data_IF_339240583300
#
_entry.id   IF_339240583300
#
_cell.length_a   1.000
_cell.length_b   1.000
_cell.length_c   1.000
_cell.angle_alpha   90.00
_cell.angle_beta   90.00
_cell.angle_gamma   90.00
#
_symmetry.space_group_name_H-M   'P 1'
#
loop_
_entity.id
_entity.type
_entity.pdbx_description
1 polymer ?
#
# COMPACT_ATOMS: atom_id res chain seq x y z
N UNK A 1 -30.25 -5.80 0.99
CA UNK A 1 -28.75 -5.41 1.41
C UNK A 1 -28.58 -4.91 2.92
N UNK A 2 -27.22 -5.30 3.00
CA UNK A 2 -26.93 -4.71 4.33
C UNK A 2 -26.72 -3.14 3.79
N UNK A 3 -26.59 -2.19 4.85
CA UNK A 3 -26.29 -0.76 4.95
C UNK A 3 -24.88 -0.54 4.82
N UNK A 4 -24.36 -0.27 4.17
CA UNK A 4 -22.28 -0.38 3.77
C UNK A 4 -22.52 1.04 5.40
N UNK A 5 -21.57 0.32 6.31
CA UNK A 5 -21.14 1.92 7.30
C UNK A 5 -19.54 1.99 6.80
N UNK A 6 -19.39 3.16 7.09
CA UNK A 6 -17.93 3.92 6.76
C UNK A 6 -17.83 4.39 8.00
N UNK A 7 -16.14 4.79 8.46
CA UNK A 7 -15.52 5.15 9.80
C UNK A 7 -16.03 6.27 10.02
N UNK A 8 -16.02 6.81 10.41
CA UNK A 8 -16.37 8.45 11.29
C UNK A 8 -14.75 9.48 10.68
N UNK A 9 -15.00 10.23 9.83
CA UNK A 9 -13.75 11.25 9.57
C UNK A 9 -14.08 12.25 9.17
N UNK A 10 -13.19 13.39 9.00
CA UNK A 10 -13.76 15.20 9.37
C UNK A 10 -12.36 14.85 8.13
N UNK A 11 -12.89 16.08 7.26
CA UNK A 11 -12.30 17.01 6.50
C UNK A 11 -11.29 17.86 6.80
N UNK A 12 -9.77 17.78 6.60
CA UNK A 12 -9.40 18.79 6.97
C UNK A 12 -7.78 19.79 5.73
N UNK A 13 -8.61 19.80 5.01
CA UNK A 13 -7.69 20.31 3.71
C UNK A 13 -7.72 19.78 2.86
N UNK A 14 -8.86 19.28 2.48
CA UNK A 14 -8.75 17.94 1.18
C UNK A 14 -8.33 16.59 1.74
N UNK A 15 -8.35 16.34 2.52
CA UNK A 15 -7.73 15.07 3.14
C UNK A 15 -8.36 14.55 4.37
N UNK A 16 -8.88 13.29 4.64
CA UNK A 16 -9.72 12.67 5.53
C UNK A 16 -8.78 12.44 7.03
N UNK A 17 -9.11 12.54 7.73
CA UNK A 17 -8.89 12.58 8.97
C UNK A 17 -9.80 11.87 10.25
N UNK A 18 -9.13 11.27 11.41
CA UNK A 18 -10.06 10.46 12.29
C UNK A 18 -10.43 11.86 13.14
N UNK A 19 -11.93 11.10 13.53
CA UNK A 19 -12.11 12.21 14.79
C UNK A 19 -11.26 12.97 15.88
N UNK A 20 -10.42 12.19 16.04
CA UNK A 20 -9.31 12.55 17.02
C UNK A 20 -8.70 13.62 16.86
N UNK A 21 -8.72 14.11 15.37
CA UNK A 21 -7.69 15.14 15.00
C UNK A 21 -8.25 16.59 15.64
N UNK A 22 -7.37 17.43 15.72
CA UNK A 22 -7.72 18.63 15.98
C UNK A 22 -7.03 19.22 14.71
N UNK A 23 -7.80 20.19 13.94
CA UNK A 23 -7.79 20.62 12.77
C UNK A 23 -6.44 21.84 12.33
N UNK A 24 -6.20 22.18 13.97
CA UNK A 24 -5.62 23.69 13.99
C UNK A 24 -4.06 22.94 14.32
N UNK A 25 -4.31 21.95 14.75
CA UNK A 25 -2.82 21.03 15.27
C UNK A 25 -2.17 20.61 13.99
N UNK A 26 -3.24 20.18 12.92
CA UNK A 26 -3.14 19.66 11.62
C UNK A 26 -2.52 20.55 10.74
N UNK A 27 -3.25 21.75 10.62
CA UNK A 27 -2.83 23.12 9.73
C UNK A 27 -1.81 23.63 10.55
N UNK A 28 -1.02 23.58 11.59
CA UNK A 28 0.38 24.11 11.92
C UNK A 28 1.09 23.04 11.33
N UNK A 29 1.16 21.83 11.47
CA UNK A 29 1.92 21.01 10.99
C UNK A 29 2.60 21.10 9.58
N UNK A 30 1.15 21.02 8.85
CA UNK A 30 1.01 21.93 7.41
C UNK A 30 2.12 22.87 6.96
N UNK A 31 2.17 24.41 8.20
CA UNK A 31 3.47 24.83 8.24
C UNK A 31 4.25 24.62 8.20
N UNK A 32 4.89 23.34 9.63
CA UNK A 32 5.75 23.17 10.13
C UNK A 32 7.28 22.90 8.91
N UNK A 33 7.58 23.85 9.10
CA UNK A 33 9.41 23.85 8.29
C UNK A 33 10.66 23.13 9.11
N UNK A 34 10.93 21.79 8.67
CA UNK A 34 12.01 21.51 9.65
C UNK A 34 12.84 21.96 9.83
N UNK A 35 14.26 21.95 10.85
CA UNK A 35 15.20 22.93 10.79
C UNK A 35 16.45 22.09 10.12
N UNK A 36 17.76 22.41 10.02
CA UNK A 36 19.15 21.40 9.65
C UNK A 36 19.18 20.58 10.67
N UNK A 37 19.25 19.68 10.24
CA UNK A 37 19.19 18.31 11.19
C UNK A 37 18.36 17.43 11.76
N UNK A 38 16.87 18.28 11.23
CA UNK A 38 15.49 17.42 12.19
C UNK A 38 16.13 15.81 11.10
N UNK A 39 15.23 15.27 12.09
CA UNK A 39 14.61 13.61 11.62
C UNK A 39 13.39 13.64 11.64
N UNK A 40 12.33 13.61 10.31
CA UNK A 40 11.43 13.31 9.86
C UNK A 40 10.96 11.45 9.82
N UNK A 41 10.64 10.60 10.77
CA UNK A 41 9.76 9.75 10.21
C UNK A 41 8.63 9.83 9.20
N UNK A 42 8.70 9.33 8.00
CA UNK A 42 7.13 9.51 7.37
C UNK A 42 6.65 8.43 6.77
N UNK A 43 5.30 7.49 6.54
CA UNK A 43 4.66 6.81 5.94
C UNK A 43 3.67 6.48 6.07
N UNK A 44 2.59 6.06 5.20
CA UNK A 44 1.25 5.83 5.61
C UNK A 44 0.72 5.10 6.99
N UNK A 45 -0.52 5.14 7.57
CA UNK A 45 -0.84 4.58 8.67
C UNK A 45 -0.77 3.13 8.18
N UNK A 46 -0.32 2.15 9.22
CA UNK A 46 -0.36 0.83 9.25
C UNK A 46 1.04 0.30 8.18
N UNK A 47 2.17 0.89 7.87
CA UNK A 47 3.23 0.50 7.43
C UNK A 47 4.24 -0.47 8.52
N UNK A 48 3.52 -0.48 9.73
CA UNK A 48 4.81 -0.85 10.79
C UNK A 48 5.82 0.45 11.29
N UNK A 49 4.96 1.37 11.41
CA UNK A 49 5.55 2.51 11.70
C UNK A 49 5.41 3.38 13.06
N UNK A 50 5.13 1.97 14.07
CA UNK A 50 5.95 1.85 15.67
C UNK A 50 7.05 1.26 15.87
N UNK A 51 7.24 -0.14 14.65
CA UNK A 51 8.68 -0.67 15.20
C UNK A 51 9.53 0.12 14.48
N UNK A 52 9.45 0.83 13.33
CA UNK A 52 10.70 1.37 12.52
C UNK A 52 10.98 2.69 13.83
N UNK A 53 9.78 3.28 14.25
CA UNK A 53 9.67 4.42 15.33
C UNK A 53 11.04 4.18 16.53
N UNK A 54 10.55 2.76 16.97
CA UNK A 54 11.17 2.07 18.21
C UNK A 54 12.93 1.97 17.66
N UNK A 55 12.85 1.31 16.95
CA UNK A 55 14.25 1.34 16.18
C UNK A 55 15.48 2.54 15.75
N UNK A 56 14.71 3.74 15.66
CA UNK A 56 15.07 5.01 15.54
C UNK A 56 15.42 5.51 16.64
N UNK A 57 14.48 5.31 17.80
CA UNK A 57 14.69 5.78 19.02
C UNK A 57 15.89 5.11 19.34
N UNK A 58 16.04 3.94 19.55
CA UNK A 58 17.21 2.81 20.00
C UNK A 58 18.40 3.30 19.49
N UNK A 59 18.72 4.05 18.13
CA UNK A 59 19.74 4.73 17.63
C UNK A 59 19.97 6.08 18.14
N UNK A 60 18.83 6.78 17.86
CA UNK A 60 19.28 8.29 18.90
C UNK A 60 19.53 8.22 20.53
N UNK A 61 19.05 6.84 21.14
CA UNK A 61 19.70 6.88 22.74
C UNK A 61 20.15 5.73 22.97
N UNK A 62 21.09 5.33 21.82
CA UNK A 62 22.14 4.57 22.66
C UNK A 62 22.14 2.70 22.97
N UNK A 63 20.32 2.60 22.72
CA UNK A 63 20.02 1.28 23.07
C UNK A 63 18.92 1.54 24.21
N UNK A 64 18.83 2.72 24.56
CA UNK A 64 17.57 2.81 26.16
C UNK A 64 16.24 3.31 25.24
N UNK A 65 15.62 1.85 25.80
CA UNK A 65 13.70 2.28 25.38
C UNK A 65 13.41 2.95 26.22
N UNK A 66 12.16 4.04 25.98
CA UNK A 66 11.19 4.57 26.83
C UNK A 66 10.74 3.90 27.65
N UNK A 67 11.01 4.21 28.96
CA UNK A 67 10.27 3.79 30.13
C UNK A 67 8.90 4.17 30.19
N UNK A 68 8.55 4.38 29.14
CA UNK A 68 6.86 4.89 29.61
C UNK A 68 6.16 5.24 28.29
N UNK A 69 4.88 5.14 27.45
CA UNK A 69 3.89 5.79 26.81
C UNK A 69 4.33 7.03 25.93
N UNK A 70 4.87 7.62 27.49
CA UNK A 70 4.61 9.18 27.43
C UNK A 70 6.20 9.92 26.71
N UNK A 71 7.21 9.86 27.69
CA UNK A 71 8.59 9.27 27.33
C UNK A 71 8.48 8.77 25.38
N UNK A 72 7.73 7.61 24.94
CA UNK A 72 7.86 7.53 24.06
C UNK A 72 7.36 8.18 22.93
N UNK A 73 6.36 9.01 23.19
CA UNK A 73 5.67 10.12 22.14
C UNK A 73 6.11 11.18 22.92
N UNK A 74 7.52 11.79 24.09
CA UNK A 74 8.05 13.08 23.71
C UNK A 74 8.87 12.93 22.85
N UNK A 75 9.50 11.75 22.80
CA UNK A 75 10.88 11.56 22.44
C UNK A 75 10.54 11.41 20.35
N UNK A 76 9.72 10.95 20.30
CA UNK A 76 8.84 11.07 18.42
C UNK A 76 7.80 11.99 18.55
N UNK A 77 7.26 13.15 19.09
CA UNK A 77 6.19 13.95 18.71
C UNK A 77 5.68 13.59 17.17
N UNK A 78 4.46 12.92 17.34
CA UNK A 78 3.37 12.82 16.21
C UNK A 78 2.69 14.68 15.91
N UNK A 79 3.56 15.46 15.69
CA UNK A 79 3.27 16.29 14.42
C UNK A 79 1.43 16.95 14.42
N UNK A 80 1.21 16.39 13.67
CA UNK A 80 -0.47 16.35 13.12
C UNK A 80 -1.26 16.21 14.87
N UNK A 81 -1.04 15.27 15.54
CA UNK A 81 -2.16 14.91 16.49
C UNK A 81 -1.66 15.71 18.13
N UNK A 82 -0.46 16.34 18.43
CA UNK A 82 0.40 17.01 19.16
C UNK A 82 0.44 18.86 19.20
N UNK A 83 0.45 18.93 17.50
CA UNK A 83 1.04 20.41 17.37
C UNK A 83 2.44 20.62 17.20
N UNK A 84 2.68 21.99 16.73
CA UNK A 84 3.97 21.99 16.95
C UNK A 84 5.03 22.60 18.12
N UNK A 85 4.10 22.57 18.97
CA UNK A 85 4.93 23.18 20.08
C UNK A 85 5.48 22.27 20.88
N UNK A 86 5.30 20.47 20.89
CA UNK A 86 6.30 19.73 21.55
C UNK A 86 7.32 19.68 20.89
N UNK A 87 7.24 19.83 19.34
CA UNK A 87 8.98 19.43 18.26
C UNK A 87 9.43 20.91 18.49
N UNK A 88 9.07 22.07 18.97
CA UNK A 88 10.06 22.92 18.94
C UNK A 88 10.72 23.49 20.25
N UNK A 89 10.68 22.52 21.20
CA UNK A 89 11.03 22.43 21.65
C UNK A 89 11.83 21.47 22.43
N UNK A 90 12.38 20.51 21.27
CA UNK A 90 13.02 19.46 21.36
C UNK A 90 14.53 20.46 21.32
N UNK A 91 15.33 19.18 21.79
CA UNK A 91 17.00 19.84 21.62
C UNK A 91 16.59 18.73 20.51
N UNK A 92 18.23 19.22 19.30
CA UNK A 92 18.95 18.79 18.51
C UNK A 92 19.64 17.49 19.08
N UNK A 93 19.28 16.32 17.99
CA UNK A 93 18.99 15.89 16.70
C UNK A 93 17.26 15.97 17.10
N UNK A 94 16.09 16.76 16.47
CA UNK A 94 14.96 16.37 16.92
C UNK A 94 14.70 15.61 16.13
N UNK A 95 13.53 14.36 16.26
CA UNK A 95 12.97 13.61 15.93
C UNK A 95 11.29 13.43 16.03
N UNK A 96 10.86 13.52 14.81
CA UNK A 96 9.25 13.84 14.91
C UNK A 96 8.79 13.20 14.01
N UNK A 97 7.38 12.54 13.51
CA UNK A 97 6.75 12.03 12.95
C UNK A 97 5.70 12.47 12.45
N UNK A 98 4.55 11.79 10.64
CA UNK A 98 3.75 12.69 9.76
C UNK A 98 3.54 11.59 8.94
N UNK A 99 2.64 11.66 8.50
CA UNK A 99 1.67 10.35 7.26
C UNK A 99 1.15 11.92 6.60
N UNK A 100 2.24 12.92 6.01
CA UNK A 100 1.62 13.35 4.60
C UNK A 100 2.14 13.07 3.72
N UNK A 101 1.27 13.01 2.44
CA UNK A 101 1.92 12.89 1.29
C UNK A 101 3.27 13.58 0.49
N UNK A 102 4.52 13.70 0.13
CA UNK A 102 5.50 14.66 -0.43
C UNK A 102 4.69 15.80 -0.80
N UNK A 103 4.15 16.44 -1.12
CA UNK A 103 3.65 17.76 -1.74
C UNK A 103 2.79 18.34 -0.55
N UNK A 104 2.62 17.51 0.25
CA UNK A 104 1.92 18.36 1.67
C UNK A 104 3.33 18.75 2.58
N UNK A 105 4.45 17.77 2.66
CA UNK A 105 5.67 17.82 4.07
C UNK A 105 6.15 19.69 3.27
N UNK A 106 6.27 19.98 4.18
CA UNK A 106 7.48 21.01 4.31
C UNK A 106 8.77 20.12 4.00
N UNK A 107 9.88 20.89 2.76
CA UNK A 107 10.83 20.07 2.15
C UNK A 107 12.18 21.07 2.90
N UNK A 108 12.95 20.19 3.51
CA UNK A 108 13.93 21.21 4.17
C UNK A 108 15.42 20.56 3.45
N UNK A 109 16.14 20.83 2.32
CA UNK A 109 17.23 19.72 1.79
C UNK A 109 18.44 19.43 2.88
N UNK A 110 18.50 19.96 4.14
CA UNK A 110 19.19 19.12 5.35
C UNK A 110 18.68 19.06 6.12
N UNK A 111 17.02 18.55 6.14
CA UNK A 111 16.86 17.73 7.16
C UNK A 111 16.91 16.56 6.74
N UNK A 112 16.49 14.88 7.14
CA UNK A 112 16.73 13.66 7.01
C UNK A 112 15.31 13.26 7.05
N UNK A 113 14.77 12.56 6.02
CA UNK A 113 13.48 12.07 5.67
C UNK A 113 13.47 10.77 5.81
N UNK A 114 13.13 10.24 6.64
CA UNK A 114 13.04 8.31 6.48
C UNK A 114 11.43 7.85 6.46
N UNK A 115 11.04 7.17 5.02
CA UNK A 115 10.26 6.92 4.08
C UNK A 115 9.95 5.17 4.58
N UNK A 116 9.22 4.90 5.41
CA UNK A 116 8.45 3.96 5.27
C UNK A 116 7.40 3.27 4.79
N UNK A 117 7.20 2.07 3.97
CA UNK A 117 6.06 1.64 3.37
C UNK A 117 5.91 0.08 3.73
N UNK A 118 5.25 -1.01 3.55
CA UNK A 118 4.47 -2.04 3.65
C UNK A 118 3.96 -2.60 2.39
N UNK A 119 3.42 -3.72 1.66
CA UNK A 119 2.64 -4.63 1.06
C UNK A 119 1.35 -3.90 1.56
N UNK A 120 0.41 -3.20 0.37
CA UNK A 120 -1.01 -2.83 0.50
C UNK A 120 -2.00 -3.87 0.77
N UNK A 121 -1.03 -4.56 0.72
CA UNK A 121 -2.51 -5.52 1.47
C UNK A 121 -2.27 -5.88 3.13
N UNK A 122 -1.19 -6.16 3.34
CA UNK A 122 -0.85 -5.83 4.86
C UNK A 122 -1.65 -5.24 5.70
N UNK A 123 -1.06 -4.05 4.75
CA UNK A 123 -1.57 -2.40 5.10
C UNK A 123 -3.21 -1.85 5.26
N UNK A 124 -3.87 -2.60 4.09
CA UNK A 124 -5.39 -2.79 4.01
C UNK A 124 -5.79 -3.77 5.29
N UNK A 125 -5.46 -5.04 5.57
CA UNK A 125 -5.79 -5.90 6.76
C UNK A 125 -5.41 -5.13 8.14
N UNK A 126 -4.19 -4.74 8.11
CA UNK A 126 -3.64 -3.83 9.32
C UNK A 126 -4.59 -2.55 9.90
N UNK A 127 -4.91 -1.60 8.56
CA UNK A 127 -5.42 -0.72 8.86
C UNK A 127 -7.04 -1.02 9.04
N UNK A 128 -8.11 -2.12 8.75
CA UNK A 128 -9.27 -2.74 8.72
C UNK A 128 -9.33 -2.69 10.63
N UNK A 129 -7.94 -3.51 11.05
CA UNK A 129 -8.21 -3.94 12.33
C UNK A 129 -8.31 -2.92 13.17
N UNK A 130 -7.08 -1.88 12.94
CA UNK A 130 -6.82 -0.75 13.42
C UNK A 130 -8.04 0.29 13.55
N UNK A 131 -8.74 0.79 12.31
CA UNK A 131 -10.09 1.32 11.92
C UNK A 131 -11.33 0.89 13.18
N UNK A 132 -11.29 -0.47 13.44
CA UNK A 132 -11.73 -1.28 13.84
C UNK A 132 -12.21 -1.09 15.21
N UNK A 133 -10.99 -1.36 15.96
CA UNK A 133 -10.63 -1.33 17.14
C UNK A 133 -10.82 0.14 18.02
N UNK A 134 -10.27 1.27 17.61
CA UNK A 134 -10.48 2.31 17.70
C UNK A 134 -11.86 2.93 17.98
N UNK A 135 -12.44 3.32 19.50
CA UNK A 135 -13.81 3.97 19.53
C UNK A 135 -13.80 5.44 18.27
N UNK A 136 -12.69 6.29 18.31
CA UNK A 136 -12.63 7.26 17.55
C UNK A 136 -13.19 7.12 16.03
N UNK A 137 -13.28 5.90 15.34
CA UNK A 137 -13.62 5.92 14.13
C UNK A 137 -15.28 5.29 14.07
N UNK A 138 -16.01 4.94 14.81
CA UNK A 138 -17.12 4.30 15.46
C UNK A 138 -17.35 3.28 14.37
N UNK A 139 -16.48 2.44 14.30
CA UNK A 139 -16.63 1.44 12.93
C UNK A 139 -16.19 0.40 13.62
N UNK A 140 -16.89 -0.15 14.91
CA UNK A 140 -16.46 -1.35 15.85
C UNK A 140 -17.27 -2.75 14.86
N UNK A 141 -18.45 -2.44 14.75
CA UNK A 141 -19.41 -3.19 13.62
C UNK A 141 -18.98 -3.19 12.31
N UNK A 142 -18.38 -2.23 11.78
CA UNK A 142 -17.56 -2.54 10.14
C UNK A 142 -17.61 -3.83 9.95
N UNK A 143 -17.74 -4.30 8.33
CA UNK A 143 -17.05 -5.27 7.94
C UNK A 143 -15.40 -5.21 7.04
N UNK A 144 -14.82 -6.40 6.80
CA UNK A 144 -13.61 -6.04 5.91
C UNK A 144 -13.99 -5.42 4.60
N UNK A 145 -15.31 -6.38 3.98
CA UNK A 145 -15.55 -5.10 2.83
C UNK A 145 -15.98 -3.98 2.92
N UNK A 146 -16.56 -3.64 3.86
CA UNK A 146 -17.11 -1.74 3.80
C UNK A 146 -15.30 -1.28 3.63
N UNK A 147 -14.50 -1.78 4.45
CA UNK A 147 -13.24 -1.01 5.20
C UNK A 147 -12.28 -1.30 3.56
N UNK A 148 -12.04 -2.27 2.99
CA UNK A 148 -11.77 -2.62 1.43
C UNK A 148 -12.17 -1.11 0.33
N UNK A 149 -13.63 -1.08 0.30
CA UNK A 149 -13.91 -0.51 -0.74
C UNK A 149 -13.40 0.84 -0.22
N UNK A 150 -13.33 1.43 0.73
CA UNK A 150 -12.73 2.70 1.34
C UNK A 150 -11.34 2.75 0.79
N UNK A 151 -10.45 1.77 1.01
CA UNK A 151 -8.78 2.02 0.92
C UNK A 151 -8.70 1.17 -0.63
N UNK A 152 -8.96 0.74 -1.29
CA UNK A 152 -8.97 0.70 -2.67
C UNK A 152 -10.16 2.23 -4.10
N UNK A 153 -10.29 2.90 -2.76
CA UNK A 153 -10.79 4.61 -3.10
C UNK A 153 -10.58 5.17 -2.95
N UNK A 154 -9.17 5.41 -2.03
CA UNK A 154 -8.76 6.65 -1.83
C UNK A 154 -9.34 7.16 -0.44
N UNK A 155 -10.70 6.53 -0.11
CA UNK A 155 -11.59 7.27 0.64
C UNK A 155 -11.10 7.11 2.52
N UNK A 156 -10.40 6.27 2.95
CA UNK A 156 -9.70 6.34 4.16
C UNK A 156 -9.78 7.32 4.71
N UNK A 157 -9.10 7.63 5.99
CA UNK A 157 -7.73 8.16 6.81
C UNK A 157 -6.74 8.25 6.22
N UNK A 158 -5.77 9.42 6.05
CA UNK A 158 -5.29 9.70 4.94
C UNK A 158 -4.68 9.72 3.76
N UNK A 159 -6.16 9.65 3.27
CA UNK A 159 -6.03 9.59 1.87
C UNK A 159 -5.77 8.20 0.87
N UNK A 160 -5.69 8.43 0.05
CA UNK A 160 -5.09 7.43 -0.83
C UNK A 160 -3.63 6.53 -1.14
N UNK A 161 -3.44 5.62 -0.43
CA UNK A 161 -2.58 5.15 0.01
C UNK A 161 -1.40 4.96 -1.01
N UNK A 162 -1.59 4.44 -2.22
CA UNK A 162 -1.01 4.79 -3.36
C UNK A 162 -0.60 5.77 -4.16
N UNK A 163 -1.48 6.89 -4.12
CA UNK A 163 -1.05 8.82 -3.86
C UNK A 163 -0.14 8.84 -3.11
N UNK A 164 0.11 8.70 -1.65
CA UNK A 164 0.56 8.32 -0.73
C UNK A 164 2.53 8.07 -0.81
N UNK A 165 1.84 6.65 -1.13
CA UNK A 165 3.73 5.91 -1.37
C UNK A 165 4.02 6.58 -2.87
N UNK A 166 3.22 6.65 -3.79
CA UNK A 166 3.91 7.00 -5.33
C UNK A 166 4.44 8.79 -5.52
N UNK A 167 3.96 9.32 -4.24
CA UNK A 167 4.52 10.63 -3.92
C UNK A 167 5.88 10.80 -3.28
N UNK A 168 6.25 9.86 -2.53
CA UNK A 168 7.42 9.73 -1.95
C UNK A 168 8.22 8.91 -2.94
N UNK A 169 7.40 7.73 -3.57
CA UNK A 169 8.77 7.04 -3.93
C UNK A 169 9.23 7.50 -5.34
N UNK A 170 8.59 8.88 -5.86
CA UNK A 170 10.11 9.36 -7.02
C UNK A 170 10.85 10.16 -6.33
N UNK A 171 11.07 10.37 -4.62
CA UNK A 171 11.57 10.91 -4.32
C UNK A 171 12.39 9.78 -3.36
N UNK A 172 12.39 8.69 -3.64
CA UNK A 172 13.61 7.77 -2.92
C UNK A 172 15.28 7.66 -3.03
N UNK A 173 15.68 8.26 -4.19
CA UNK A 173 17.03 8.40 -4.52
C UNK A 173 17.47 10.09 -3.99
N UNK A 174 16.82 10.90 -3.37
CA UNK A 174 17.35 12.23 -3.38
C UNK A 174 17.87 11.86 -1.45
N UNK A 175 19.20 12.58 -1.76
CA UNK A 175 20.74 12.73 -0.77
C UNK A 175 20.20 12.52 0.60
N UNK A 176 18.95 13.21 0.57
CA UNK A 176 18.43 13.25 2.62
C UNK A 176 17.07 12.38 2.66
N UNK A 177 16.86 11.76 1.58
CA UNK A 177 15.47 10.65 1.82
C UNK A 177 15.84 9.21 1.77
N UNK A 178 15.95 8.56 3.41
CA UNK A 178 16.00 7.06 3.29
C UNK A 178 14.64 6.48 2.83
N UNK A 179 14.64 5.77 2.55
CA UNK A 179 13.58 4.81 2.17
C UNK A 179 14.10 3.32 2.42
N UNK A 180 12.10 2.62 2.90
CA UNK A 180 12.59 1.48 3.47
C UNK A 180 11.51 1.04 3.40
N UNK A 181 11.45 0.07 3.07
CA UNK A 181 9.92 -1.55 3.24
C UNK A 181 10.13 -2.00 4.48
N UNK A 182 9.15 -2.68 4.97
CA UNK A 182 8.56 -3.16 6.18
C UNK A 182 9.69 -5.03 5.86
N UNK A 183 9.06 -5.33 5.06
CA UNK A 183 9.34 -6.52 4.15
C UNK A 183 10.95 -6.53 4.19
N UNK A 184 11.89 -5.36 3.97
CA UNK A 184 12.94 -4.94 4.26
C UNK A 184 13.69 -5.53 4.87
N UNK A 185 13.44 -4.67 6.04
CA UNK A 185 13.44 -4.07 7.41
C UNK A 185 13.35 -5.73 7.81
N UNK A 186 12.28 -6.68 7.80
CA UNK A 186 12.47 -7.69 8.44
C UNK A 186 12.90 -9.00 7.57
N UNK A 187 13.47 -8.60 6.43
CA UNK A 187 14.41 -9.67 6.03
C UNK A 187 15.63 -9.62 5.97
N UNK A 188 16.34 -8.25 6.00
CA UNK A 188 17.74 -8.35 6.41
C UNK A 188 17.90 -6.97 7.60
N UNK A 189 17.72 -7.39 8.47
CA UNK A 189 17.50 -6.45 10.07
C UNK A 189 18.82 -5.19 9.95
N UNK A 190 19.53 -6.66 10.23
CA UNK A 190 21.20 -5.88 10.64
C UNK A 190 21.79 -4.80 9.53
N UNK A 191 21.82 -5.31 8.40
CA UNK A 191 22.08 -4.61 7.44
C UNK A 191 21.26 -3.24 7.10
N UNK A 192 19.78 -3.25 7.19
CA UNK A 192 18.67 -2.13 7.05
C UNK A 192 18.96 -1.21 8.46
N UNK A 193 19.43 -2.10 9.57
CA UNK A 193 19.63 -0.95 10.46
C UNK A 193 20.87 -0.03 10.50
N UNK A 194 21.93 -0.53 9.76
CA UNK A 194 23.28 -0.64 9.52
C UNK A 194 22.75 1.43 8.76
N UNK A 195 22.55 0.90 7.59
CA UNK A 195 22.05 1.53 6.57
C UNK A 195 21.24 2.81 6.78
N UNK A 196 20.32 2.93 7.81
CA UNK A 196 19.56 3.71 8.63
C UNK A 196 20.48 4.53 9.46
N UNK A 197 21.31 3.78 10.29
CA UNK A 197 22.21 4.66 11.13
C UNK A 197 23.17 5.64 10.45
N UNK A 198 23.26 4.92 8.98
CA UNK A 198 24.62 6.12 8.41
C UNK A 198 23.72 7.46 7.71
N UNK A 199 22.52 6.90 7.45
CA UNK A 199 21.99 7.82 6.70
C UNK A 199 21.21 8.92 8.11
N UNK A 200 21.00 8.46 9.42
CA UNK A 200 21.22 9.11 10.41
C UNK A 200 22.43 10.70 10.73
N UNK A 201 23.61 9.41 10.86
CA UNK A 201 24.72 10.29 11.45
C UNK A 201 25.83 8.73 11.18
N UNK A 202 27.23 9.04 10.79
CA UNK A 202 28.21 8.15 10.94
C UNK A 202 28.13 7.91 12.11
N UNK A 203 28.48 8.45 13.25
CA UNK A 203 28.75 7.47 14.40
C UNK A 203 27.47 6.73 15.22
N UNK A 204 26.32 7.24 14.93
CA UNK A 204 25.02 6.36 14.87
C UNK A 204 25.79 4.91 14.63
N UNK A 205 25.94 4.43 13.43
CA UNK A 205 26.92 3.62 12.44
C UNK A 205 27.61 2.92 13.31
N UNK A 206 28.65 3.88 13.14
CA UNK A 206 29.84 2.87 13.94
C UNK A 206 29.81 2.58 15.12
N UNK A 207 28.96 3.19 15.82
CA UNK A 207 28.90 2.46 17.46
C UNK A 207 28.08 1.24 17.52
N UNK A 208 27.11 0.93 16.30
CA UNK A 208 26.14 -0.30 16.19
C UNK A 208 27.34 -1.55 15.26
N UNK A 209 28.12 -0.61 14.43
CA UNK A 209 29.38 -1.77 13.53
C UNK A 209 30.20 -1.75 14.90
N UNK A 210 30.58 -1.50 15.72
CA UNK A 210 31.58 -1.77 16.79
C UNK A 210 31.52 -2.59 18.19
N UNK A 211 30.13 -2.06 18.47
CA UNK A 211 29.76 -2.64 20.03
C UNK A 211 28.32 -3.24 19.40
N UNK A 212 28.80 -4.61 19.65
CA UNK A 212 27.85 -6.22 19.62
C UNK A 212 26.32 -5.90 20.66
N UNK A 213 26.84 -5.61 21.81
CA UNK A 213 26.06 -5.93 22.87
C UNK A 213 25.52 -4.86 23.07
N UNK A 214 25.92 -3.31 22.49
CA UNK A 214 24.97 -2.12 21.91
C UNK A 214 23.50 -2.94 20.53
N UNK A 215 24.64 -3.10 19.92
CA UNK A 215 23.19 -3.74 18.78
C UNK A 215 22.42 -5.20 19.05
N UNK A 216 22.84 -5.93 19.83
CA UNK A 216 22.31 -7.29 20.31
C UNK A 216 20.92 -5.96 21.58
N UNK A 217 21.45 -5.79 22.16
CA UNK A 217 20.65 -4.69 22.94
C UNK A 217 19.17 -3.92 22.28
N UNK A 218 19.55 -3.12 20.79
CA UNK A 218 18.90 -3.02 19.93
C UNK A 218 17.96 -3.85 19.46
N UNK A 219 18.29 -5.07 19.10
CA UNK A 219 17.73 -6.10 18.48
C UNK A 219 16.22 -6.30 19.62
N UNK A 220 16.89 -6.73 20.80
CA UNK A 220 15.83 -7.01 22.09
C UNK A 220 14.94 -5.88 22.55
N UNK A 221 15.29 -4.64 22.22
CA UNK A 221 14.25 -3.47 22.93
C UNK A 221 13.75 -3.16 21.42
N UNK A 222 13.80 -3.78 20.48
CA UNK A 222 12.75 -3.81 19.23
C UNK A 222 11.47 -4.71 19.37
N UNK A 223 11.71 -5.31 19.71
CA UNK A 223 11.14 -6.34 19.86
C UNK A 223 9.20 -5.87 20.26
N UNK A 224 8.39 -7.35 19.60
CA UNK A 224 6.82 -6.89 19.49
C UNK A 224 6.16 -7.14 21.22
N UNK A 225 6.93 -7.68 21.81
CA UNK A 225 6.89 -7.94 23.58
C UNK A 225 6.62 -6.49 23.79
N UNK A 226 8.17 -6.07 23.76
CA UNK A 226 8.63 -4.39 24.46
C UNK A 226 7.61 -3.11 24.04
N UNK A 227 7.69 -3.66 22.55
CA UNK A 227 7.08 -2.25 21.95
C UNK A 227 5.71 -2.24 22.36
N UNK A 228 4.80 -3.60 22.23
CA UNK A 228 3.56 -3.67 23.22
C UNK A 228 3.36 -3.41 23.92
N UNK A 229 4.11 -3.81 25.13
CA UNK A 229 4.36 -3.07 26.75
C UNK A 229 4.29 -1.78 26.88
N UNK A 230 5.22 -1.29 25.91
CA UNK A 230 4.76 0.41 25.86
C UNK A 230 4.11 0.62 25.50
N UNK A 231 3.54 0.82 24.30
CA UNK A 231 2.28 1.37 23.35
C UNK A 231 0.69 1.04 23.76
N UNK A 232 1.00 -0.10 24.88
CA UNK A 232 -0.43 -0.26 25.56
C UNK A 232 -0.95 0.23 26.33
N UNK A 233 -2.11 0.75 26.08
CA UNK A 233 -2.72 2.00 26.96
C UNK A 233 -3.86 1.19 27.91
N UNK A 234 -3.25 1.62 28.97
CA UNK A 234 -4.43 1.33 30.03
C UNK A 234 -5.19 1.97 31.25
N UNK A 235 -5.61 1.95 31.96
CA UNK A 235 -6.46 2.74 32.65
C UNK A 235 -5.43 3.21 33.79
N UNK A 236 -4.59 2.37 33.90
CA UNK A 236 -3.39 2.44 35.07
C UNK A 236 -2.87 3.08 34.30
N UNK A 237 -2.03 3.46 33.69
CA UNK A 237 -1.61 4.06 32.45
C UNK A 237 -1.73 5.73 32.77
N UNK A 238 -2.99 5.94 32.24
CA UNK A 238 -3.94 7.05 32.18
C UNK A 238 -3.79 7.94 33.49
N UNK A 239 -4.24 7.09 34.19
CA UNK A 239 -3.78 7.69 35.85
C UNK A 239 -2.49 8.35 35.85
N UNK A 240 -1.39 7.33 35.73
CA UNK A 240 0.08 7.52 35.97
C UNK A 240 0.50 8.69 34.73
N UNK A 241 -0.23 9.05 33.35
CA UNK A 241 0.00 10.49 33.12
C UNK A 241 -0.61 10.90 33.71
N UNK A 242 -1.81 11.38 33.86
CA UNK A 242 -2.29 12.37 35.01
C UNK A 242 -1.78 12.67 36.60
N UNK A 243 -1.27 12.13 36.95
CA UNK A 243 -0.23 12.12 37.93
C UNK A 243 0.94 12.75 37.71
N UNK A 244 1.54 13.07 36.41
CA UNK A 244 2.81 13.23 36.03
C UNK A 244 2.82 14.50 35.19
N UNK A 245 1.32 14.78 35.21
CA UNK A 245 1.03 16.20 34.17
C UNK A 245 1.34 15.92 32.73
N UNK A 246 1.04 14.93 32.55
CA UNK A 246 1.45 14.23 31.03
C UNK A 246 -0.07 14.67 30.07
N UNK A 247 -0.53 15.96 30.36
CA UNK A 247 -1.95 16.25 29.39
C UNK A 247 -2.00 16.22 28.36
N UNK A 248 -0.92 16.62 27.58
CA UNK A 248 -0.63 16.85 26.07
C UNK A 248 -1.17 15.26 25.43
N UNK A 249 -0.39 14.57 25.81
CA UNK A 249 -0.37 12.75 25.48
C UNK A 249 -1.69 12.03 26.09
N UNK A 250 -2.18 12.55 27.46
CA UNK A 250 -3.64 12.29 27.80
C UNK A 250 -4.34 12.39 26.99
N UNK A 251 -4.36 13.54 26.51
CA UNK A 251 -5.57 13.98 25.75
C UNK A 251 -5.48 14.01 24.61
N UNK A 252 -4.61 13.02 23.76
CA UNK A 252 -4.34 12.24 22.77
C UNK A 252 -4.98 10.78 23.07
N UNK A 253 -4.67 10.40 23.93
CA UNK A 253 -5.09 8.96 24.42
C UNK A 253 -6.42 8.54 24.70
N UNK A 254 -6.90 10.11 25.55
CA UNK A 254 -8.38 10.28 25.81
C UNK A 254 -9.05 10.16 24.54
N UNK A 255 -8.83 10.83 23.13
CA UNK A 255 -9.34 10.98 21.81
C UNK A 255 -9.47 10.24 21.31
N UNK A 256 -8.96 9.31 20.97
CA UNK A 256 -8.34 8.06 20.34
C UNK A 256 -8.74 7.04 21.05
N UNK A 257 -8.81 6.27 22.38
CA UNK A 257 -8.82 5.21 23.13
C UNK A 257 -10.13 4.91 23.50
N UNK A 258 -10.24 6.20 24.22
CA UNK A 258 -11.61 6.62 25.13
C UNK A 258 -13.15 6.23 24.59
N UNK A 259 -14.00 5.23 25.27
CA UNK A 259 -15.30 5.85 24.48
C UNK A 259 -16.04 6.95 25.28
N UNK A 260 -17.48 6.98 25.02
CA UNK A 260 -18.41 8.14 25.53
C UNK A 260 -17.92 8.05 26.86
N UNK A 261 -18.40 7.42 27.79
CA UNK A 261 -17.77 7.14 29.03
C UNK A 261 -16.65 7.85 29.95
N UNK A 262 -15.46 7.92 29.23
CA UNK A 262 -14.05 8.37 29.32
C UNK A 262 -12.98 7.04 30.03
N UNK A 263 -13.87 6.09 29.63
CA UNK A 263 -12.94 5.18 29.71
C UNK A 263 -12.16 4.53 28.10
N UNK A 264 -10.89 3.86 28.77
CA UNK A 264 -10.52 3.27 27.44
C UNK A 264 -11.17 1.55 27.04
N UNK A 265 -10.99 1.84 25.95
CA UNK A 265 -12.29 0.28 25.02
C UNK A 265 -11.73 -0.82 25.42
N UNK A 266 -11.79 -2.23 26.14
CA UNK A 266 -11.34 -3.21 26.23
C UNK A 266 -10.51 -3.65 24.41
N UNK A 267 -11.71 -3.03 23.69
CA UNK A 267 -11.30 -3.43 22.55
C UNK A 267 -9.75 -2.89 21.59
N UNK A 268 -9.81 -1.37 22.15
CA UNK A 268 -8.81 -0.64 22.00
C UNK A 268 -7.28 -0.65 22.49
N UNK A 269 -7.55 -1.75 23.52
CA UNK A 269 -5.94 -2.48 23.99
C UNK A 269 -5.09 -2.49 22.29
N UNK A 270 -4.36 -1.62 22.53
CA UNK A 270 -3.48 -1.66 21.21
C UNK A 270 -2.93 -2.59 20.78
N UNK A 271 -3.46 -4.07 19.91
CA UNK A 271 -2.72 -4.78 19.44
C UNK A 271 -1.63 -4.44 18.88
N UNK A 272 -1.02 -4.18 18.64
CA UNK A 272 0.20 -3.61 18.05
C UNK A 272 0.84 -4.66 16.87
N UNK A 273 0.57 -4.90 15.91
CA UNK A 273 0.62 -5.59 14.27
C UNK A 273 0.59 -6.69 15.09
N UNK A 274 -1.09 -7.07 15.30
CA UNK A 274 -1.64 -8.76 15.31
C UNK A 274 -2.23 -9.33 13.77
N UNK A 275 -0.94 -9.23 12.63
CA UNK A 275 -0.49 -9.82 11.91
C UNK A 275 0.16 -10.83 12.24
N UNK A 276 -0.51 -11.76 12.63
CA UNK A 276 -0.33 -13.02 13.05
C UNK A 276 1.02 -13.82 12.23
N UNK A 277 2.00 -14.13 12.69
CA UNK A 277 3.92 -14.10 12.15
C UNK A 277 3.55 -15.31 11.25
N UNK A 278 3.10 -15.21 9.61
CA UNK A 278 3.26 -15.78 8.54
C UNK A 278 5.09 -16.01 8.62
N UNK A 279 5.83 -16.15 9.53
CA UNK A 279 7.94 -16.15 9.27
C UNK A 279 7.79 -17.99 8.77
N UNK A 280 7.15 -18.90 9.03
CA UNK A 280 7.37 -19.91 8.02
C UNK A 280 7.89 -19.95 6.62
N UNK A 281 8.35 -20.12 6.15
CA UNK A 281 9.28 -20.53 4.84
C UNK A 281 10.09 -19.00 4.09
N UNK A 282 11.41 -19.77 4.36
CA UNK A 282 12.40 -19.04 4.00
C UNK A 282 12.65 -19.96 2.32
N UNK A 283 13.10 -19.70 1.07
CA UNK A 283 13.63 -20.04 0.02
C UNK A 283 14.13 -19.33 -0.78
N UNK A 284 15.20 -19.20 -1.39
CA UNK A 284 16.02 -19.05 -1.99
C UNK A 284 15.55 -18.14 -3.28
N UNK A 285 15.97 -17.05 -4.03
CA UNK A 285 15.38 -16.76 -5.42
C UNK A 285 16.46 -16.28 -6.24
N UNK A 286 17.57 -17.10 -6.64
CA UNK A 286 17.84 -17.39 -8.41
C UNK A 286 17.02 -17.51 -9.21
N UNK A 287 16.61 -16.73 -10.20
CA UNK A 287 15.88 -16.77 -11.70
C UNK A 287 15.91 -15.55 -12.41
N UNK A 288 16.95 -14.98 -13.86
CA UNK A 288 16.75 -14.74 -14.67
C UNK A 288 15.09 -14.53 -15.46
N UNK A 289 15.07 -13.13 -15.56
CA UNK A 289 13.83 -12.95 -16.67
C UNK A 289 13.88 -12.59 -17.28
N UNK A 290 13.75 -13.02 -19.07
CA UNK A 290 13.56 -12.95 -20.26
C UNK A 290 12.94 -11.27 -20.43
N UNK A 291 13.87 -10.95 -21.21
CA UNK A 291 13.48 -9.63 -21.50
C UNK A 291 12.73 -9.37 -22.85
N UNK A 292 11.07 -8.98 -23.15
CA UNK A 292 10.69 -8.47 -23.90
C UNK A 292 10.50 -7.31 -23.86
N UNK A 293 11.08 -6.91 -25.32
CA UNK A 293 11.03 -5.33 -25.71
C UNK A 293 10.00 -5.02 -26.67
N UNK A 294 8.53 -4.71 -26.68
CA UNK A 294 7.84 -3.93 -27.52
C UNK A 294 8.93 -2.90 -28.51
N UNK A 295 7.89 -3.24 -29.61
CA UNK A 295 8.15 -2.09 -30.85
C UNK A 295 7.52 -1.04 -31.11
N UNK A 296 7.90 -0.12 -31.84
CA UNK A 296 7.16 1.15 -32.34
C UNK A 296 5.83 0.84 -32.38
N UNK A 297 4.90 1.14 -31.92
CA UNK A 297 3.59 1.08 -32.54
C UNK A 297 2.27 -0.31 -31.58
N UNK A 298 3.32 -1.08 -31.09
CA UNK A 298 2.11 -1.78 -30.21
C UNK A 298 0.99 -1.41 -29.09
N UNK A 299 0.16 -1.92 -29.22
CA UNK A 299 -0.58 -2.02 -28.42
C UNK A 299 -0.18 -2.88 -27.49
N UNK A 300 0.24 -2.68 -25.52
CA UNK A 300 0.37 -3.94 -25.14
C UNK A 300 -0.67 -3.81 -23.73
N UNK A 301 -1.40 -4.60 -23.57
CA UNK A 301 -1.65 -5.48 -22.64
C UNK A 301 -1.51 -5.79 -21.60
N UNK A 302 -1.59 -5.34 -20.26
CA UNK A 302 -0.40 -5.90 -19.50
C UNK A 302 -1.88 -5.92 -18.13
N UNK A 303 -1.33 -7.23 -17.03
CA UNK A 303 -2.06 -7.95 -16.32
C UNK A 303 -1.18 -8.70 -15.41
N UNK A 304 -1.25 -8.57 -14.47
CA UNK A 304 -0.12 -9.44 -13.64
C UNK A 304 -1.17 -10.82 -13.54
N UNK A 305 -0.58 -11.78 -13.90
CA UNK A 305 -1.36 -13.26 -14.14
C UNK A 305 -2.63 -13.16 -14.87
N UNK A 306 -3.19 -13.85 -15.20
CA UNK A 306 -4.60 -13.96 -16.00
C UNK A 306 -5.72 -13.82 -15.94
N UNK A 307 -5.97 -12.10 -15.69
CA UNK A 307 -7.20 -12.01 -15.03
C UNK A 307 -8.40 -11.81 -15.60
N UNK A 308 -8.52 -12.88 -16.01
CA UNK A 308 -9.82 -12.95 -17.34
C UNK A 308 -10.23 -12.05 -18.20
N UNK A 309 -8.88 -11.60 -18.81
CA UNK A 309 -8.63 -10.43 -19.83
C UNK A 309 -9.53 -11.09 -21.38
N UNK A 310 -9.97 -11.75 -21.25
CA UNK A 310 -10.83 -12.60 -22.68
C UNK A 310 -11.92 -11.61 -22.98
N UNK A 311 -12.87 -10.57 -21.85
CA UNK A 311 -13.71 -9.24 -21.95
C UNK A 311 -13.32 -8.05 -22.65
N UNK A 312 -11.95 -7.61 -21.83
CA UNK A 312 -11.43 -6.32 -22.76
C UNK A 312 -10.41 -6.50 -23.54
N UNK A 313 -9.79 -7.59 -24.04
CA UNK A 313 -9.31 -8.37 -25.22
C UNK A 313 -10.24 -7.92 -26.19
N UNK A 314 -11.66 -8.77 -25.91
CA UNK A 314 -12.29 -8.47 -27.55
C UNK A 314 -12.65 -7.22 -27.35
N UNK A 315 -13.40 -6.83 -26.68
CA UNK A 315 -13.46 -5.01 -26.86
C UNK A 315 -12.51 -4.79 -27.43
N UNK A 316 -11.65 -4.25 -27.06
CA UNK A 316 -9.75 -4.67 -27.96
C UNK A 316 -10.03 -4.54 -29.24
N UNK A 317 -10.30 -5.66 -29.53
CA UNK A 317 -10.01 -6.78 -30.89
C UNK A 317 -11.17 -5.75 -31.93
N UNK A 318 -11.95 -5.73 -31.31
CA UNK A 318 -13.20 -5.08 -31.93
C UNK A 318 -13.47 -3.79 -32.12
N UNK A 319 -12.66 -2.78 -31.09
CA UNK A 319 -12.25 -1.40 -31.70
C UNK A 319 -11.20 -1.59 -32.21
N UNK A 320 -10.31 -2.26 -32.75
CA UNK A 320 -8.80 -2.21 -33.70
C UNK A 320 -9.49 -2.87 -34.57
N UNK A 321 -10.59 -3.87 -34.99
CA UNK A 321 -10.15 -4.55 -36.12
C UNK A 321 -11.26 -4.40 -37.39
N UNK A 322 -11.75 -3.21 -36.46
CA UNK A 322 -12.86 -2.44 -37.39
C UNK A 322 -12.76 -1.70 -38.24
N UNK A 323 -11.43 -1.10 -38.56
CA UNK A 323 -10.84 -0.43 -39.32
C UNK A 323 -9.35 -0.57 -39.89
N UNK A 324 -8.94 -1.65 -40.49
CA UNK A 324 -8.02 -1.86 -41.30
C UNK A 324 -7.62 -0.52 -42.17
N UNK A 325 -6.40 -0.07 -42.78
CA UNK A 325 -5.92 0.32 -43.48
C UNK A 325 -5.43 1.93 -43.61
N UNK A 326 -4.16 2.50 -42.57
CA UNK A 326 -3.53 3.25 -42.27
C UNK A 326 -1.98 3.17 -41.27
N UNK A 327 -1.13 3.42 -41.37
CA UNK A 327 -0.16 3.34 -40.48
C UNK A 327 -0.28 3.99 -39.41
N UNK A 328 0.25 4.18 -37.68
CA UNK A 328 0.12 5.19 -36.90
C UNK A 328 1.57 4.69 -35.86
N UNK A 329 1.75 5.81 -35.83
CA UNK A 329 2.94 6.70 -35.55
C UNK A 329 2.70 7.18 -34.32
N UNK A 330 4.13 7.17 -33.51
CA UNK A 330 4.95 6.28 -32.65
C UNK A 330 4.95 6.03 -31.30
N UNK A 331 4.52 6.74 -30.35
CA UNK A 331 4.62 6.49 -29.09
C UNK A 331 3.48 5.38 -28.21
N UNK A 332 3.94 4.30 -28.22
CA UNK A 332 3.08 3.38 -27.40
C UNK A 332 1.88 3.53 -26.50
N UNK A 333 0.78 3.07 -26.21
CA UNK A 333 -0.27 2.93 -25.27
C UNK A 333 -0.46 1.94 -24.42
N UNK A 334 -0.39 1.96 -23.16
CA UNK A 334 -0.94 0.74 -22.07
C UNK A 334 -2.07 0.99 -21.77
N UNK A 335 -2.89 -0.20 -21.85
CA UNK A 335 -4.21 -0.30 -21.08
C UNK A 335 -4.23 -1.57 -20.15
N UNK A 336 -4.14 -1.06 -19.11
CA UNK A 336 -4.40 -1.68 -17.35
C UNK A 336 -5.56 -2.09 -17.11
N UNK A 337 -5.71 -3.40 -16.83
CA UNK A 337 -7.15 -3.60 -15.69
C UNK A 337 -6.66 -4.35 -14.41
N UNK A 338 -6.69 -3.07 -13.43
CA UNK A 338 -6.59 -3.43 -11.61
C UNK A 338 -7.66 -3.89 -12.09
N UNK A 339 -7.25 -5.54 -11.63
CA UNK A 339 -9.04 -6.48 -10.89
C UNK A 339 -8.35 -6.61 -9.48
N UNK A 340 -9.02 -6.68 -8.25
CA UNK A 340 -9.41 -7.29 -7.26
C UNK A 340 -8.22 -8.43 -6.99
N UNK A 341 -7.04 -8.32 -6.07
CA UNK A 341 -6.17 -9.18 -5.68
C UNK A 341 -6.79 -10.38 -5.53
N UNK A 342 -7.70 -10.88 -4.44
CA UNK A 342 -8.64 -11.89 -4.43
C UNK A 342 -9.24 -12.67 -5.35
N UNK A 343 -10.02 -11.46 -6.13
CA UNK A 343 -10.34 -12.06 -8.05
C UNK A 343 -9.71 -12.73 -8.81
N UNK A 344 -7.97 -11.92 -8.65
CA UNK A 344 -7.01 -12.44 -9.45
C UNK A 344 -6.62 -13.82 -9.01
N UNK A 345 -6.25 -13.67 -7.37
CA UNK A 345 -6.02 -15.54 -6.91
C UNK A 345 -6.98 -16.42 -6.96
N UNK A 346 -7.88 -16.01 -6.68
CA UNK A 346 -9.18 -17.11 -7.19
C UNK A 346 -9.39 -17.13 -8.20
N UNK A 347 -9.68 -16.12 -9.83
CA UNK A 347 -9.22 -17.10 -10.96
C UNK A 347 -7.85 -17.63 -11.54
N UNK A 348 -7.00 -17.58 -10.80
CA UNK A 348 -5.53 -18.08 -11.49
C UNK A 348 -5.19 -19.42 -10.51
N UNK A 349 -5.75 -19.40 -9.27
CA UNK A 349 -6.10 -20.87 -8.17
C UNK A 349 -7.42 -21.85 -9.08
N UNK A 350 -8.23 -21.50 -9.58
CA UNK A 350 -8.99 -21.78 -10.63
C UNK A 350 -8.18 -22.58 -11.61
N UNK A 351 -7.35 -21.69 -12.16
CA UNK A 351 -7.04 -21.69 -13.40
C UNK A 351 -5.91 -23.15 -13.23
N UNK A 352 -4.75 -23.13 -12.52
CA UNK A 352 -3.85 -24.09 -12.17
C UNK A 352 -4.12 -25.20 -11.98
N UNK A 353 -5.26 -25.37 -11.18
CA UNK A 353 -6.10 -26.95 -11.14
C UNK A 353 -6.53 -27.50 -12.11
N UNK A 354 -7.25 -26.56 -13.08
CA UNK A 354 -7.78 -26.93 -14.27
C UNK A 354 -6.50 -27.44 -15.52
N UNK A 355 -5.31 -26.62 -15.67
CA UNK A 355 -4.42 -26.64 -16.50
C UNK A 355 -3.42 -27.65 -15.70
N UNK A 356 -2.95 -28.38 -16.61
CA UNK A 356 -1.72 -29.70 -15.98
C UNK A 356 -0.31 -28.95 -16.05
N UNK A 357 0.08 -27.88 -16.91
CA UNK A 357 0.93 -27.72 -17.40
C UNK A 357 1.39 -27.00 -15.52
N UNK A 358 0.89 -26.57 -14.94
CA UNK A 358 1.17 -25.77 -13.34
C UNK A 358 1.69 -26.36 -12.67
N UNK A 359 2.82 -25.95 -11.61
CA UNK A 359 3.73 -26.48 -10.25
C UNK A 359 2.33 -26.94 -9.27
N UNK A 360 1.22 -25.78 -8.58
CA UNK A 360 0.36 -26.02 -7.72
C UNK A 360 -0.32 -26.55 -8.34
N UNK A 361 -0.81 -27.93 -8.10
CA UNK A 361 -2.21 -28.51 -8.33
C UNK A 361 -2.75 -28.77 -6.50
N UNK A 362 -2.06 -29.26 -5.36
CA UNK A 362 -2.40 -29.78 -4.75
C UNK A 362 -2.09 -28.64 -3.23
N UNK A 363 -3.06 -28.17 -2.82
CA UNK A 363 -2.72 -27.01 -1.70
C UNK A 363 -4.43 -26.13 -1.52
N UNK A 364 -4.35 -25.72 -0.49
CA UNK A 364 -5.90 -25.03 -0.08
C UNK A 364 -5.82 -23.17 -1.28
N UNK A 365 -6.49 -22.49 -1.30
CA UNK A 365 -6.52 -21.34 -1.62
C UNK A 365 -5.45 -20.21 -0.82
N UNK A 366 -5.48 -20.54 0.27
CA UNK A 366 -4.89 -19.52 1.44
C UNK A 366 -3.16 -19.80 0.85
N UNK A 367 -2.87 -21.16 0.73
CA UNK A 367 -1.51 -21.81 0.33
C UNK A 367 -1.04 -21.31 -1.17
N UNK A 368 -1.93 -21.12 -2.29
CA UNK A 368 -1.83 -20.27 -3.36
C UNK A 368 -1.86 -18.56 -3.16
N UNK A 369 -2.40 -18.27 -2.38
CA UNK A 369 -2.41 -17.30 -2.07
C UNK A 369 -1.20 -16.50 -1.54
N UNK A 370 -0.82 -17.30 -0.97
CA UNK A 370 1.13 -16.73 -0.21
C UNK A 370 1.90 -17.18 -1.28
N UNK A 371 2.01 -17.59 -1.49
CA UNK A 371 2.82 -18.47 -3.00
C UNK A 371 2.93 -16.59 -4.25
N UNK A 372 1.33 -15.73 -3.94
CA UNK A 372 1.55 -15.05 -5.40
C UNK A 372 1.60 -14.07 -4.18
N UNK A 373 1.72 -13.32 -2.98
CA UNK A 373 2.36 -12.90 -2.34
C UNK A 373 4.13 -12.92 -2.16
N UNK A 374 4.34 -13.55 -1.63
CA UNK A 374 5.84 -13.79 -0.97
C UNK A 374 6.55 -13.82 -2.67
N UNK A 375 5.82 -13.74 -3.57
CA UNK A 375 6.69 -14.30 -5.13
C UNK A 375 6.87 -15.27 -5.53
N UNK A 376 6.91 -17.01 -4.51
CA UNK A 376 7.34 -18.10 -4.66
C UNK A 376 6.34 -18.79 -5.78
N UNK A 377 6.27 -17.98 -7.01
CA UNK A 377 5.14 -18.65 -7.91
C UNK A 377 6.09 -18.42 -9.25
N UNK A 378 5.71 -18.86 -10.48
CA UNK A 378 6.28 -18.84 -12.20
C UNK A 378 6.60 -17.41 -12.65
N UNK A 379 6.34 -16.76 -11.82
CA UNK A 379 6.26 -15.11 -12.12
C UNK A 379 6.78 -14.09 -11.29
N UNK A 380 7.70 -14.55 -9.82
CA UNK A 380 8.43 -13.54 -8.91
C UNK A 380 7.12 -12.84 -8.00
N UNK A 381 7.96 -12.17 -7.03
CA UNK A 381 7.06 -11.05 -6.47
C UNK A 381 5.62 -10.25 -7.34
N UNK A 382 4.68 -10.42 -6.77
CA UNK A 382 3.95 -9.36 -7.41
C UNK A 382 4.07 -7.43 -6.96
N UNK A 383 4.48 -7.21 -5.90
CA UNK A 383 4.68 -5.71 -5.57
C UNK A 383 5.41 -5.69 -6.50
N UNK A 384 6.54 -6.02 -6.89
CA UNK A 384 7.59 -5.82 -7.51
C UNK A 384 7.38 -5.98 -9.36
N UNK A 385 6.55 -6.38 -10.08
CA UNK A 385 5.17 -6.53 -10.52
C UNK A 385 5.02 -5.28 -11.23
N UNK A 386 4.18 -4.86 -10.30
CA UNK A 386 3.47 -3.75 -9.91
C UNK A 386 4.17 -2.19 -10.03
N UNK A 387 5.44 -2.40 -9.37
CA UNK A 387 6.02 -1.84 -8.64
C UNK A 387 7.25 -0.93 -9.66
N UNK A 388 7.61 -2.06 -11.12
CA UNK A 388 8.40 -1.56 -12.01
C UNK A 388 7.68 -1.13 -12.78
N UNK A 389 6.26 -1.30 -13.59
CA UNK A 389 5.88 -0.72 -14.53
C UNK A 389 5.06 0.37 -14.15
N UNK A 390 4.09 1.02 -12.42
CA UNK A 390 4.15 2.10 -12.47
C UNK A 390 4.64 3.03 -12.68
N UNK A 391 5.91 3.43 -12.77
CA UNK A 391 7.00 4.79 -12.66
C UNK A 391 6.70 5.23 -14.22
N UNK A 392 6.00 4.38 -15.10
CA UNK A 392 5.55 4.25 -16.49
C UNK A 392 4.52 5.62 -16.47
N UNK A 393 3.97 5.57 -15.72
CA UNK A 393 2.51 6.85 -15.74
C UNK A 393 2.21 7.93 -16.18
N UNK A 394 3.75 8.46 -16.02
CA UNK A 394 4.28 9.99 -16.31
C UNK A 394 5.23 9.62 -18.04
N UNK A 395 5.42 9.27 -18.10
CA UNK A 395 6.00 8.86 -19.69
C UNK A 395 5.41 8.43 -20.73
N UNK A 396 4.31 7.07 -20.06
CA UNK A 396 4.01 6.49 -21.45
C UNK A 396 2.19 6.68 -21.17
N UNK A 397 1.65 6.78 -22.11
CA UNK A 397 0.09 6.96 -21.62
C UNK A 397 -0.74 5.95 -21.26
N UNK A 398 -1.01 5.58 -20.16
CA UNK A 398 -1.46 4.26 -19.81
C UNK A 398 -2.85 4.57 -19.41
N UNK A 399 -3.95 3.63 -19.76
CA UNK A 399 -5.59 3.69 -19.48
C UNK A 399 -5.48 2.91 -18.55
N UNK A 400 -5.65 3.19 -16.83
CA UNK A 400 -6.31 2.37 -15.44
C UNK A 400 -7.38 2.64 -15.49
N UNK A 401 -8.35 1.38 -15.26
CA UNK A 401 -9.54 1.04 -14.98
C UNK A 401 -9.32 -0.51 -14.03
N UNK A 402 -10.06 -0.24 -13.17
CA UNK A 402 -10.77 -1.41 -12.31
C UNK A 402 -11.54 -2.75 -12.76
N UNK A 403 -11.65 -3.59 -12.62
CA UNK A 403 -12.50 -4.48 -12.97
C UNK A 403 -14.02 -4.31 -12.33
N UNK A 404 -14.09 -3.34 -11.24
CA UNK A 404 -15.13 -3.27 -10.79
C UNK A 404 -16.11 -2.28 -10.74
N UNK A 405 -14.86 -0.98 -11.33
CA UNK A 405 -15.52 0.37 -11.99
C UNK A 405 -15.94 -0.29 -13.53
N UNK A 406 -15.49 -0.69 -14.05
CA UNK A 406 -15.91 -1.77 -15.46
C UNK A 406 -16.79 -1.99 -15.37
N UNK A 407 -17.38 -3.02 -14.19
CA UNK A 407 -18.41 -3.67 -14.32
C UNK A 407 -19.61 -2.01 -14.01
N UNK A 408 -19.39 -1.64 -13.01
CA UNK A 408 -20.61 -0.52 -12.78
C UNK A 408 -20.56 0.87 -13.53
N UNK A 409 -19.83 1.06 -14.42
CA UNK A 409 -19.55 1.90 -15.34
C UNK A 409 -19.01 1.69 -17.07
N UNK A 410 -19.47 0.14 -17.27
CA UNK A 410 -19.22 -0.23 -18.35
C UNK A 410 -19.37 1.10 -19.70
N UNK A 411 -20.43 1.77 -19.93
CA UNK A 411 -20.24 2.52 -20.84
C UNK A 411 -19.38 3.69 -21.28
N UNK A 412 -19.45 4.65 -19.75
CA UNK A 412 -18.28 5.64 -19.65
C UNK A 412 -16.62 4.81 -19.61
N UNK A 413 -16.74 3.90 -19.43
CA UNK A 413 -15.65 3.32 -19.47
C UNK A 413 -14.96 2.71 -20.75
N UNK A 414 -15.96 2.13 -21.45
CA UNK A 414 -15.34 1.93 -22.69
C UNK A 414 -15.41 3.28 -24.01
N UNK A 415 -16.28 4.21 -23.44
CA UNK A 415 -16.17 5.93 -23.76
C UNK A 415 -14.87 6.10 -23.69
N UNK A 416 -14.53 6.33 -22.88
CA UNK A 416 -12.93 6.89 -21.88
C UNK A 416 -11.82 6.34 -22.89
N UNK A 417 -11.90 4.90 -22.84
CA UNK A 417 -10.47 3.66 -23.88
C UNK A 417 -10.88 4.21 -24.73
N UNK A 418 -11.88 4.69 -25.88
CA UNK A 418 -11.82 5.24 -27.12
C UNK A 418 -11.29 6.54 -26.99
N UNK A 419 -11.26 7.30 -26.50
CA UNK A 419 -10.66 8.51 -25.81
C UNK A 419 -9.20 8.94 -26.35
N UNK A 420 -8.98 7.32 -25.15
CA UNK A 420 -7.79 7.37 -25.05
C UNK A 420 -6.90 6.69 -25.93
N UNK A 421 -8.11 5.56 -26.72
CA UNK A 421 -7.26 5.15 -28.08
C UNK A 421 -6.86 6.09 -29.19
N UNK A 422 -7.85 7.18 -29.46
CA UNK A 422 -7.97 8.48 -29.83
C UNK A 422 -9.02 8.62 -30.63
N UNK A 423 -9.28 10.04 -30.47
CA UNK A 423 -10.71 10.45 -31.50
C UNK A 423 -11.50 10.09 -32.44
N UNK A 424 -10.64 9.27 -33.33
CA UNK A 424 -11.51 8.50 -34.23
C UNK A 424 -12.24 7.15 -33.61
N UNK A 425 -12.05 6.74 -32.80
CA UNK A 425 -12.61 5.77 -31.46
C UNK A 425 -13.35 5.91 -30.77
N UNK A 426 -13.32 7.22 -30.12
CA UNK A 426 -13.92 8.27 -29.37
C UNK A 426 -15.34 8.27 -30.43
N UNK A 427 -15.09 9.07 -31.66
CA UNK A 427 -16.57 9.26 -32.29
C UNK A 427 -16.98 7.94 -33.07
N UNK A 428 -16.17 7.26 -33.16
CA UNK A 428 -17.05 5.65 -33.55
C UNK A 428 -17.85 5.19 -32.75
N UNK A 429 -17.28 5.15 -31.38
CA UNK A 429 -18.20 4.53 -30.26
C UNK A 429 -19.25 5.32 -29.83
N UNK A 430 -19.36 6.33 -30.74
CA UNK A 430 -20.71 7.24 -30.13
C UNK A 430 -21.68 6.36 -30.99
N UNK A 431 -21.61 6.25 -32.24
CA UNK A 431 -21.96 5.37 -32.70
C UNK A 431 -23.24 4.36 -32.20
N UNK A 432 -24.32 4.05 -31.82
CA UNK A 432 -25.57 3.31 -31.49
C UNK A 432 -24.76 2.05 -31.76
N UNK A 433 -24.27 1.19 -33.17
CA UNK A 433 -24.56 0.30 -33.36
C UNK A 433 -23.22 -0.37 -33.51
N UNK A 434 -22.01 0.38 -33.25
CA UNK A 434 -20.63 -0.23 -32.73
C UNK A 434 -20.85 -0.48 -31.28
N UNK A 435 -20.95 0.84 -30.66
CA UNK A 435 -21.33 0.71 -29.13
C UNK A 435 -22.52 -0.62 -28.73
N UNK A 436 -23.57 -0.65 -29.95
CA UNK A 436 -24.20 -2.20 -29.35
C UNK A 436 -23.56 -3.86 -29.81
N UNK A 437 -22.49 -3.74 -30.36
CA UNK A 437 -21.65 -4.79 -31.20
C UNK A 437 -20.85 -5.08 -29.85
N UNK A 438 -20.15 -3.48 -29.44
CA UNK A 438 -19.25 -4.37 -28.68
C UNK A 438 -19.77 -4.74 -26.94
N UNK A 439 -20.96 -4.09 -26.62
CA UNK A 439 -21.66 -4.72 -26.08
C UNK A 439 -22.05 -6.22 -25.94
N UNK A 440 -22.61 -6.53 -27.00
CA UNK A 440 -22.99 -8.00 -27.09
C UNK A 440 -22.24 -9.01 -27.45
N UNK A 441 -20.98 -8.81 -27.98
CA UNK A 441 -19.65 -9.60 -28.63
C UNK A 441 -18.53 -9.54 -27.04
N UNK A 442 -18.68 -8.66 -26.29
CA UNK A 442 -18.08 -8.73 -25.01
C UNK A 442 -18.93 -9.25 -23.77
N UNK A 443 -20.03 -10.02 -23.78
CA UNK A 443 -20.86 -10.42 -23.44
C UNK A 443 -20.55 -11.75 -22.63
N UNK A 444 -20.62 -11.78 -21.75
CA UNK A 444 -20.13 -13.24 -21.25
C UNK A 444 -20.48 -14.56 -21.78
N UNK A 445 -21.95 -14.72 -22.31
CA UNK A 445 -22.47 -15.89 -22.97
C UNK A 445 -21.98 -15.66 -23.77
N UNK A 446 -21.65 -14.91 -25.11
CA UNK A 446 -20.61 -14.89 -26.15
C UNK A 446 -19.33 -15.49 -25.91
N UNK A 447 -18.53 -14.64 -24.58
CA UNK A 447 -17.51 -15.30 -25.08
C UNK A 447 -17.47 -16.46 -24.10
N UNK A 448 -18.18 -17.07 -23.49
CA UNK A 448 -18.32 -18.79 -22.95
C UNK A 448 -18.39 -19.81 -24.00
N UNK A 449 -19.29 -19.16 -25.49
CA UNK A 449 -19.23 -19.97 -26.23
C UNK A 449 -18.21 -20.08 -27.36
N UNK A 450 -17.16 -18.53 -27.76
CA UNK A 450 -16.47 -18.46 -27.93
C UNK A 450 -14.68 -19.47 -27.65
N UNK A 451 -15.42 -18.98 -26.15
CA UNK A 451 -13.70 -20.18 -25.56
C UNK A 451 -14.18 -21.55 -25.72
N UNK A 452 -14.91 -22.18 -25.88
CA UNK A 452 -15.62 -23.35 -26.03
C UNK A 452 -15.14 -23.60 -27.22
N UNK A 453 -15.71 -22.81 -28.00
CA UNK A 453 -15.00 -23.62 -29.51
C UNK A 453 -13.53 -23.02 -29.77
N UNK A 454 -12.89 -22.39 -28.93
CA UNK A 454 -11.06 -22.87 -28.96
C UNK A 454 -10.54 -23.67 -28.12
N UNK A 455 -11.20 -24.57 -27.03
CA UNK A 455 -10.51 -25.30 -26.44
C UNK A 455 -11.10 -26.64 -27.66
N UNK A 456 -11.99 -26.50 -28.11
CA UNK A 456 -12.20 -27.70 -29.14
C UNK A 456 -11.35 -27.73 -30.44
N UNK A 457 -11.25 -26.66 -30.91
CA UNK A 457 -10.37 -26.46 -31.95
C UNK A 457 -9.00 -26.70 -31.39
N UNK A 458 -8.48 -25.94 -30.29
CA UNK A 458 -7.01 -26.52 -29.81
C UNK A 458 -6.84 -27.97 -29.44
N UNK A 459 -8.16 -28.24 -29.31
CA UNK A 459 -8.06 -30.00 -28.96
C UNK A 459 -7.85 -30.91 -30.00
N UNK A 460 -8.42 -30.43 -30.87
CA UNK A 460 -8.42 -30.74 -32.77
C UNK A 460 -7.11 -30.83 -33.48
N UNK A 461 -5.68 -29.38 -32.94
CA UNK A 461 -4.77 -29.07 -33.33
C UNK A 461 -3.77 -30.06 -32.87
N UNK A 462 -4.13 -30.40 -31.17
CA UNK A 462 -3.06 -31.27 -30.46
C UNK A 462 -3.55 -32.58 -30.89
N UNK A 463 -4.58 -33.26 -31.63
CA UNK A 463 -5.12 -34.41 -31.89
C UNK A 463 -4.50 -34.62 -33.15
N UNK A 464 -3.83 -33.38 -33.89
CA UNK A 464 -3.13 -34.11 -35.08
C UNK A 464 -1.41 -33.76 -35.21
N UNK A 465 -1.14 -33.27 -33.95
CA UNK A 465 0.30 -33.08 -33.63
C UNK A 465 0.82 -32.32 -33.69
N UNK A 466 0.33 -31.10 -34.47
CA UNK A 466 0.36 -29.95 -34.45
C UNK A 466 0.99 -29.14 -33.53
N UNK A 467 2.66 -28.51 -32.97
CA UNK A 467 3.05 -28.05 -31.53
C UNK A 467 3.26 -26.76 -32.06
N UNK A 468 3.06 -25.85 -32.54
CA UNK A 468 2.82 -24.50 -33.19
C UNK A 468 2.11 -23.40 -32.72
#
# INVERSE_FOLDING_TARGET
MSLKRFPAYQDIGGVKYSMGYKADHVREALNYMPHDGDIVLVSHLKCGNNWLEQIMQLILYSGQSAADLSEYHRRTPYIEMVGTGPVKNMQPPRFFKTHFSYERQPMNPKAKYVYLTRNPLDVCVSFYHFTRSLPVYRFGDGTFDDFFELFVTGKNDRGDFFDHLMSWYSHKDDSNVFFVTYEELKRNFKDTVLRLAYSLAEEYARQLETDEELFQKLVDQSSIEILSQILTITEGKMRSMEEKGDNAILDVAKRFVCNESGKPSPESILDIDGVRDFSAYKVDLDNEALSFVPHNGDIVMVSPLKCGNNRLEQIMKLILYSYERQPINTKAKYVYLARNLLDICVSFYSFTRTVPMYRFRDGTFDDFFELCVTGQNDRGHFFDHLMSRYPHKDGAKVFFVSYEEFKRNFRDIVLRLGRFLGDKYAKALVSKDLFQKVVEQSSLSFMSQFLTFREEKMRKLFEKGDKD
#
